data_IF_693812402600
#
_entry.id   IF_693812402600
#
_cell.length_a   1.000
_cell.length_b   1.000
_cell.length_c   1.000
_cell.angle_alpha   90.00
_cell.angle_beta   90.00
_cell.angle_gamma   90.00
#
_symmetry.space_group_name_H-M   'P 1'
#
loop_
_entity.id
_entity.type
_entity.pdbx_description
1 polymer ?
#
# COMPACT_ATOMS: atom_id res chain seq x y z
N UNK A 1 -36.99 -6.09 -38.80
CA UNK A 1 -35.71 -6.97 -39.39
C UNK A 1 -34.99 -6.02 -37.81
N UNK A 2 -35.02 -6.38 -36.56
CA UNK A 2 -34.26 -5.53 -35.69
C UNK A 2 -32.78 -5.18 -35.89
N UNK A 3 -32.20 -4.28 -35.68
CA UNK A 3 -30.91 -4.25 -35.52
C UNK A 3 -29.95 -4.91 -34.58
N UNK A 4 -30.63 -5.58 -33.37
CA UNK A 4 -30.01 -6.37 -32.87
C UNK A 4 -29.44 -8.04 -33.58
N UNK A 5 -30.26 -7.86 -34.78
CA UNK A 5 -30.08 -9.69 -35.33
C UNK A 5 -29.03 -9.28 -36.24
N UNK A 6 -28.69 -7.97 -36.55
CA UNK A 6 -27.70 -8.22 -37.76
C UNK A 6 -26.38 -8.05 -37.26
N UNK A 7 -26.34 -7.44 -36.28
CA UNK A 7 -25.51 -7.53 -34.97
C UNK A 7 -24.44 -9.02 -34.54
N UNK A 8 -25.61 -9.57 -34.23
CA UNK A 8 -25.46 -11.24 -33.61
C UNK A 8 -24.52 -12.17 -34.83
N UNK A 9 -24.86 -11.32 -36.34
CA UNK A 9 -24.57 -12.32 -37.53
C UNK A 9 -23.39 -12.28 -37.74
N UNK A 10 -22.51 -11.09 -37.76
CA UNK A 10 -21.39 -10.25 -37.85
C UNK A 10 -20.31 -11.35 -37.20
N UNK A 11 -20.49 -11.23 -35.65
CA UNK A 11 -19.66 -11.31 -34.10
C UNK A 11 -20.07 -12.53 -33.25
N UNK A 12 -19.60 -13.62 -33.87
CA UNK A 12 -20.05 -14.54 -33.17
C UNK A 12 -19.32 -15.39 -31.78
N UNK A 13 -18.46 -13.89 -31.48
CA UNK A 13 -19.23 -13.44 -29.74
C UNK A 13 -19.94 -11.89 -29.02
N UNK A 14 -21.01 -12.39 -29.16
CA UNK A 14 -21.67 -11.08 -28.24
C UNK A 14 -21.03 -11.04 -26.76
N UNK A 15 -20.26 -10.49 -26.47
CA UNK A 15 -19.72 -10.21 -24.79
C UNK A 15 -20.50 -8.92 -24.91
N UNK A 16 -21.25 -8.73 -23.43
CA UNK A 16 -23.14 -7.79 -23.69
C UNK A 16 -21.97 -6.27 -23.12
N UNK A 17 -22.03 -5.19 -23.01
CA UNK A 17 -21.44 -3.94 -22.70
C UNK A 17 -21.25 -3.78 -21.44
N UNK A 18 -22.01 -4.53 -20.55
CA UNK A 18 -21.75 -4.62 -18.84
C UNK A 18 -20.53 -5.59 -18.50
N UNK A 19 -19.94 -6.16 -19.44
CA UNK A 19 -18.82 -6.71 -19.09
C UNK A 19 -17.39 -5.83 -19.44
N UNK A 20 -17.24 -4.50 -19.04
CA UNK A 20 -15.96 -3.90 -19.20
C UNK A 20 -15.05 -4.43 -18.21
N UNK A 21 -15.89 -5.19 -17.19
CA UNK A 21 -14.86 -5.75 -15.92
C UNK A 21 -13.94 -7.19 -16.78
N UNK A 22 -14.62 -7.37 -18.04
CA UNK A 22 -14.04 -9.02 -18.53
C UNK A 22 -12.70 -8.58 -19.65
N UNK A 23 -12.80 -7.35 -19.53
CA UNK A 23 -11.12 -7.03 -20.61
C UNK A 23 -10.12 -7.10 -18.62
N UNK A 24 -9.39 -7.74 -18.98
CA UNK A 24 -8.43 -7.94 -18.10
C UNK A 24 -7.13 -6.86 -17.76
N UNK A 25 -7.27 -5.72 -18.69
CA UNK A 25 -6.16 -4.64 -18.35
C UNK A 25 -7.21 -3.58 -17.58
N UNK A 26 -8.15 -3.72 -17.09
CA UNK A 26 -9.13 -2.86 -16.03
C UNK A 26 -8.82 -3.56 -15.14
N UNK A 27 -9.00 -4.66 -14.53
CA UNK A 27 -8.82 -5.24 -13.45
C UNK A 27 -7.51 -4.77 -13.42
N UNK A 28 -6.24 -4.93 -14.03
CA UNK A 28 -4.76 -4.61 -13.43
C UNK A 28 -4.82 -3.82 -13.41
N UNK A 29 -5.30 -2.79 -14.00
CA UNK A 29 -4.92 -1.04 -13.67
C UNK A 29 -6.23 -0.54 -12.23
N UNK A 30 -7.06 -1.44 -11.90
CA UNK A 30 -7.88 -1.46 -10.43
C UNK A 30 -6.77 -2.22 -9.46
N UNK A 31 -6.22 -2.97 -9.29
CA UNK A 31 -5.19 -3.77 -8.55
C UNK A 31 -4.36 -2.46 -8.50
N UNK A 32 -4.00 -2.46 -9.49
CA UNK A 32 -2.62 -1.50 -9.80
C UNK A 32 -2.18 0.01 -8.48
N UNK A 33 -3.84 0.44 -8.57
CA UNK A 33 -4.77 1.26 -8.10
C UNK A 33 -4.33 1.61 -6.51
N UNK A 34 -5.10 0.26 -5.87
CA UNK A 34 -5.45 -0.23 -4.50
C UNK A 34 -4.26 -0.43 -3.63
N UNK A 35 -3.39 -1.25 -4.75
CA UNK A 35 -2.12 -1.48 -4.27
C UNK A 35 -1.10 -0.72 -3.61
N UNK A 36 -0.98 0.90 -4.92
CA UNK A 36 -0.03 2.32 -5.00
C UNK A 36 -1.29 2.58 -3.41
N UNK A 37 -2.37 2.63 -2.96
CA UNK A 37 -2.70 3.27 -2.35
C UNK A 37 -2.60 2.86 -1.15
N UNK A 38 -2.57 1.36 -0.91
CA UNK A 38 -2.00 0.66 0.44
C UNK A 38 -0.41 1.28 1.06
N UNK A 39 0.07 0.71 -0.09
CA UNK A 39 1.61 1.19 0.42
C UNK A 39 2.01 2.82 0.87
N UNK A 40 1.15 3.65 0.39
CA UNK A 40 1.28 4.97 0.46
C UNK A 40 0.75 5.49 1.95
N UNK A 41 -0.65 4.82 2.20
CA UNK A 41 -1.39 4.47 3.83
C UNK A 41 -0.17 3.99 4.66
N UNK A 42 0.72 2.57 4.28
CA UNK A 42 1.39 1.82 5.26
C UNK A 42 2.74 3.11 5.90
N UNK A 43 3.14 3.62 4.99
CA UNK A 43 4.31 4.83 4.58
C UNK A 43 3.56 5.68 5.72
N UNK A 44 2.35 6.22 5.62
CA UNK A 44 2.38 7.58 6.54
C UNK A 44 1.75 6.86 8.05
N UNK A 45 1.19 5.76 8.01
CA UNK A 45 0.97 5.21 9.10
C UNK A 45 2.62 4.78 10.27
N UNK A 46 3.63 4.66 9.73
CA UNK A 46 4.91 5.14 10.11
C UNK A 46 5.43 5.90 10.78
N UNK A 47 5.54 6.82 10.08
CA UNK A 47 5.85 8.70 10.12
C UNK A 47 4.91 8.68 11.42
N UNK A 48 3.79 8.65 11.58
CA UNK A 48 2.42 9.14 12.64
C UNK A 48 2.99 8.15 13.88
N UNK A 49 3.09 7.23 13.61
CA UNK A 49 3.26 5.97 14.77
C UNK A 49 4.93 6.66 15.19
N UNK A 50 5.89 6.63 14.89
CA UNK A 50 7.02 7.57 15.45
C UNK A 50 6.77 8.64 16.85
N UNK A 51 5.80 9.60 15.44
CA UNK A 51 5.67 11.08 16.71
C UNK A 51 4.85 10.11 17.82
N UNK A 52 3.74 9.39 17.87
CA UNK A 52 2.91 8.57 18.69
C UNK A 52 3.46 7.87 20.00
N UNK A 53 4.72 7.81 19.43
CA UNK A 53 5.26 7.09 20.68
C UNK A 53 6.65 7.54 21.29
N UNK A 54 6.78 9.22 20.92
CA UNK A 54 7.78 9.85 21.43
C UNK A 54 7.18 11.29 22.07
N UNK A 55 6.03 11.61 21.50
CA UNK A 55 5.35 12.13 22.52
C UNK A 55 5.13 12.03 23.89
N UNK A 56 5.58 13.07 24.69
CA UNK A 56 5.38 13.46 26.17
C UNK A 56 4.23 13.55 26.46
N UNK A 57 3.66 12.93 27.21
CA UNK A 57 1.89 13.01 27.91
C UNK A 57 2.38 13.53 29.23
N UNK A 58 1.59 14.24 29.83
CA UNK A 58 1.45 15.01 31.05
C UNK A 58 0.41 14.14 31.86
N UNK A 59 0.90 13.54 32.54
CA UNK A 59 0.21 12.68 33.28
C UNK A 59 -0.14 13.03 35.06
N UNK A 60 -1.54 12.99 35.36
CA UNK A 60 -1.89 13.67 36.67
C UNK A 60 -2.31 12.45 37.12
N UNK A 61 -1.43 12.48 38.11
CA UNK A 61 -1.09 11.12 39.21
C UNK A 61 -2.50 11.91 40.42
N UNK A 62 -3.70 12.36 40.34
CA UNK A 62 -4.51 11.99 41.31
C UNK A 62 -4.23 12.97 42.75
N UNK A 63 -2.92 13.47 42.71
CA UNK A 63 -2.29 13.58 44.05
C UNK A 63 -1.84 15.44 43.84
N UNK A 64 -2.10 16.28 42.43
CA UNK A 64 -2.08 17.51 42.45
C UNK A 64 -0.58 17.57 41.57
N UNK A 65 0.15 16.32 41.17
CA UNK A 65 1.41 16.43 40.97
C UNK A 65 1.16 16.12 39.17
N UNK A 66 1.40 16.75 38.12
CA UNK A 66 1.86 16.35 36.66
C UNK A 66 2.94 16.16 36.57
N UNK A 67 3.36 15.19 36.15
CA UNK A 67 4.50 14.23 35.60
C UNK A 67 4.54 13.80 34.32
N UNK A 68 5.38 14.09 33.71
CA UNK A 68 5.91 14.03 32.23
C UNK A 68 6.03 12.09 32.14
N UNK A 69 5.15 11.42 31.44
CA UNK A 69 5.60 10.45 30.89
C UNK A 69 5.92 10.06 29.28
N UNK A 70 6.86 9.32 29.12
CA UNK A 70 6.90 9.18 27.08
C UNK A 70 7.20 7.32 26.93
N UNK A 71 6.98 6.79 26.08
CA UNK A 71 6.72 5.82 26.01
C UNK A 71 8.08 5.35 25.76
N UNK A 72 8.79 6.29 24.71
CA UNK A 72 10.04 5.88 24.42
C UNK A 72 10.47 7.48 24.23
N UNK A 73 11.90 7.17 25.75
CA UNK A 73 12.46 8.44 25.59
C UNK A 73 13.78 8.36 24.02
N UNK A 74 13.14 8.07 23.02
CA UNK A 74 14.56 8.58 21.86
C UNK A 74 14.27 9.82 21.75
N UNK A 75 15.30 10.52 21.52
CA UNK A 75 16.22 11.64 20.96
C UNK A 75 15.82 11.51 19.08
N UNK A 76 15.56 13.08 18.72
CA UNK A 76 15.40 13.50 17.65
C UNK A 76 16.35 12.69 16.54
N UNK A 77 17.75 12.16 17.06
CA UNK A 77 18.65 11.69 16.20
C UNK A 77 18.10 10.54 16.27
N UNK A 78 17.96 9.60 17.33
CA UNK A 78 17.75 8.64 17.16
C UNK A 78 16.02 7.83 16.37
N UNK A 79 15.14 8.79 16.54
CA UNK A 79 13.95 8.89 15.20
C UNK A 79 14.60 8.94 13.86
N UNK A 80 15.10 10.14 13.82
CA UNK A 80 16.17 10.42 12.60
C UNK A 80 16.66 8.77 12.29
N UNK A 81 17.29 8.38 12.98
CA UNK A 81 18.18 7.03 12.14
C UNK A 81 16.96 6.16 11.90
N UNK A 82 16.03 5.97 12.82
CA UNK A 82 15.05 5.00 12.46
C UNK A 82 13.81 4.93 11.12
N UNK A 83 13.89 6.48 10.99
CA UNK A 83 13.21 7.16 9.86
C UNK A 83 14.42 6.89 8.52
N UNK A 84 16.08 7.32 8.57
CA UNK A 84 16.66 7.01 7.30
C UNK A 84 16.68 5.62 7.19
N UNK A 85 16.64 4.39 8.53
CA UNK A 85 16.74 3.29 7.96
C UNK A 85 15.69 2.67 6.93
N UNK A 86 14.51 2.89 7.38
CA UNK A 86 12.79 2.89 6.79
C UNK A 86 13.31 2.93 4.92
N UNK A 87 13.83 4.45 4.92
CA UNK A 87 13.95 5.09 3.83
C UNK A 87 14.83 4.31 2.90
N UNK A 88 15.95 3.88 3.38
CA UNK A 88 17.13 2.94 2.67
C UNK A 88 16.46 1.68 2.17
N UNK A 89 15.75 1.11 3.10
CA UNK A 89 15.07 -0.08 2.63
C UNK A 89 13.91 0.44 1.67
N UNK A 90 13.04 1.11 1.52
CA UNK A 90 12.17 2.09 0.36
C UNK A 90 13.05 2.04 -0.62
N UNK A 91 14.25 2.38 -0.96
CA UNK A 91 14.91 2.69 -2.30
C UNK A 91 15.52 1.47 -2.59
N UNK A 92 15.82 0.63 -1.57
CA UNK A 92 16.64 -0.83 -2.11
C UNK A 92 15.75 -1.96 -2.78
N UNK A 93 14.44 -2.10 -1.43
CA UNK A 93 13.72 -2.63 -2.49
C UNK A 93 12.56 -2.93 -4.00
N UNK A 94 12.36 -1.65 -4.48
CA UNK A 94 11.89 -1.53 -5.72
C UNK A 94 13.16 -1.60 -6.72
N UNK A 95 14.45 -2.32 -6.17
CA UNK A 95 15.84 -2.18 -7.28
C UNK A 95 15.28 -3.70 -7.44
N UNK A 96 15.70 -4.59 -5.79
CA UNK A 96 15.42 -6.11 -5.73
C UNK A 96 14.49 -6.48 -6.41
N UNK A 97 13.31 -5.97 -5.99
CA UNK A 97 11.83 -6.22 -6.89
C UNK A 97 11.88 -6.21 -8.43
N UNK A 98 12.66 -5.42 -9.10
CA UNK A 98 12.63 -5.57 -10.28
C UNK A 98 13.32 -6.26 -10.92
N UNK A 99 14.26 -6.67 -10.10
CA UNK A 99 15.42 -7.56 -10.48
C UNK A 99 14.81 -8.97 -10.47
N UNK A 100 13.96 -9.47 -9.26
CA UNK A 100 12.91 -10.34 -9.15
C UNK A 100 12.41 -10.62 -10.01
N UNK A 101 11.27 -9.38 -10.21
CA UNK A 101 10.66 -9.46 -11.71
C UNK A 101 11.06 -9.92 -12.95
N UNK A 102 11.93 -9.80 -13.29
CA UNK A 102 12.52 -10.30 -14.65
C UNK A 102 12.76 -11.59 -14.38
N UNK A 103 12.57 -12.50 -13.19
CA UNK A 103 13.14 -13.91 -13.15
C UNK A 103 11.69 -15.03 -12.78
N UNK A 104 11.18 -14.07 -12.21
CA UNK A 104 9.97 -15.24 -11.85
C UNK A 104 8.70 -14.38 -12.11
N UNK A 105 8.28 -13.11 -13.16
CA UNK A 105 7.44 -12.72 -13.64
C UNK A 105 6.66 -11.82 -12.35
N UNK A 106 6.61 -10.55 -13.22
CA UNK A 106 5.69 -9.48 -12.79
C UNK A 106 4.63 -9.60 -12.08
N UNK A 107 3.83 -10.28 -12.36
CA UNK A 107 2.39 -10.64 -12.15
C UNK A 107 2.28 -11.46 -10.57
N UNK A 108 3.47 -12.23 -10.02
CA UNK A 108 3.75 -13.24 -8.66
C UNK A 108 4.46 -11.82 -7.82
N UNK A 109 5.46 -10.84 -8.09
CA UNK A 109 5.95 -10.33 -7.76
C UNK A 109 5.14 -9.18 -6.94
N UNK A 110 4.47 -8.65 -7.61
CA UNK A 110 2.95 -7.53 -7.64
C UNK A 110 1.98 -8.40 -6.57
N UNK A 111 1.24 -9.18 -6.74
CA UNK A 111 0.51 -10.25 -6.22
C UNK A 111 0.89 -10.31 -4.52
N UNK A 112 2.40 -11.24 -5.03
CA UNK A 112 3.07 -11.24 -3.62
C UNK A 112 3.38 -10.22 -2.55
N UNK A 113 3.73 -8.97 -3.18
CA UNK A 113 4.38 -7.92 -2.61
C UNK A 113 3.26 -6.70 -2.03
N UNK A 114 1.88 -6.43 -2.05
CA UNK A 114 0.12 -6.56 -1.88
C UNK A 114 -0.12 -7.51 -0.83
N UNK A 115 -0.01 -8.76 -1.03
CA UNK A 115 -0.69 -9.42 -0.17
C UNK A 115 0.24 -9.48 0.97
N UNK A 116 1.57 -9.44 0.70
CA UNK A 116 2.64 -9.16 2.05
C UNK A 116 2.22 -7.77 2.88
N UNK A 117 1.57 -6.74 2.42
CA UNK A 117 1.70 -5.04 2.93
C UNK A 117 0.24 -5.42 2.95
N UNK A 118 -0.89 -6.11 2.25
CA UNK A 118 -2.24 -6.02 3.00
C UNK A 118 -2.13 -6.67 4.91
N UNK A 119 -0.99 -7.67 4.84
CA UNK A 119 -1.04 -8.68 6.28
C UNK A 119 -0.54 -7.68 7.27
N UNK A 120 0.62 -6.35 7.31
CA UNK A 120 1.40 -5.92 7.69
C UNK A 120 0.92 -4.51 7.93
#
# INVERSE_FOLDING_TARGET
MDIAEVSKLSDGISAPLWMFWKRRRYMVVFMAFLGFFNVYALRVNLSVAIVAMTEVRDVDYGNGTVGQEQYFDWSSKEQGFVLSSFFYGYILTPFLGGFISNKFGGNYVFGVGIGVTAIL
#
